data_IF_148961900716
#
_entry.id   IF_148961900716
#
_cell.length_a   1.000
_cell.length_b   1.000
_cell.length_c   1.000
_cell.angle_alpha   90.00
_cell.angle_beta   90.00
_cell.angle_gamma   90.00
#
_symmetry.space_group_name_H-M   'P 1'
#
loop_
_entity.id
_entity.type
_entity.pdbx_description
1 polymer ?
#
# COMPACT_ATOMS: atom_id res chain seq x y z
N UNK A 1 2.20 21.17 25.22
CA UNK A 1 1.82 22.41 23.73
C UNK A 1 3.20 22.57 22.98
N UNK A 2 4.00 21.26 22.27
CA UNK A 2 4.51 21.38 21.47
C UNK A 2 5.30 20.00 21.50
N UNK A 3 4.86 18.69 21.05
CA UNK A 3 5.57 17.26 21.22
C UNK A 3 5.41 16.40 19.78
N UNK A 4 4.04 17.05 19.29
CA UNK A 4 3.54 16.19 18.20
C UNK A 4 3.61 16.56 16.57
N UNK A 5 4.21 17.62 16.60
CA UNK A 5 4.72 17.96 15.32
C UNK A 5 6.22 17.76 15.02
N UNK A 6 7.02 17.45 16.07
CA UNK A 6 8.27 17.67 16.25
C UNK A 6 8.54 15.75 15.94
N UNK A 7 7.63 15.18 16.60
CA UNK A 7 7.56 13.44 15.85
C UNK A 7 7.20 13.04 14.77
N UNK A 8 6.19 14.28 13.76
CA UNK A 8 6.24 14.19 12.64
C UNK A 8 6.58 14.24 11.25
N UNK A 9 7.52 15.57 12.30
CA UNK A 9 9.00 16.44 11.24
C UNK A 9 9.78 15.26 11.01
N UNK A 10 9.88 14.11 11.69
CA UNK A 10 11.30 13.43 12.32
C UNK A 10 10.86 12.23 11.24
N UNK A 11 9.66 11.59 11.14
CA UNK A 11 8.87 10.65 10.50
C UNK A 11 8.86 11.14 8.83
N UNK A 12 8.67 12.37 8.23
CA UNK A 12 8.53 13.15 6.96
C UNK A 12 10.29 13.24 6.24
N UNK A 13 10.71 13.42 7.46
CA UNK A 13 12.40 13.75 7.39
C UNK A 13 13.15 11.90 7.08
N UNK A 14 12.74 11.39 7.95
CA UNK A 14 12.79 9.70 7.54
C UNK A 14 12.52 9.27 6.26
N UNK A 15 11.30 9.54 6.05
CA UNK A 15 11.13 9.27 4.08
C UNK A 15 11.69 9.68 3.41
N UNK A 16 12.07 11.17 3.61
CA UNK A 16 12.82 11.54 2.37
C UNK A 16 14.37 11.10 2.80
N UNK A 17 15.03 10.65 3.57
CA UNK A 17 16.21 10.41 4.24
C UNK A 17 16.58 9.10 3.28
N UNK A 18 15.74 8.13 3.25
CA UNK A 18 15.81 7.10 3.26
C UNK A 18 15.56 6.72 0.96
N UNK A 19 14.94 7.74 0.59
CA UNK A 19 14.54 7.86 -0.48
C UNK A 19 16.06 8.64 -1.44
N UNK A 20 17.24 9.73 -0.75
CA UNK A 20 18.30 9.93 -0.86
C UNK A 20 19.30 8.90 -0.72
N UNK A 21 19.42 7.87 0.02
CA UNK A 21 19.93 6.92 0.29
C UNK A 21 20.20 5.51 -0.54
N UNK A 22 19.16 5.66 -1.35
CA UNK A 22 19.03 4.47 -2.40
C UNK A 22 19.42 5.08 -3.56
N UNK A 23 19.65 6.37 -3.92
CA UNK A 23 19.95 7.03 -5.18
C UNK A 23 21.48 6.84 -5.48
N UNK A 24 22.33 6.81 -4.34
CA UNK A 24 23.77 7.22 -4.51
C UNK A 24 24.69 5.54 -4.65
N UNK A 25 23.66 4.49 -4.61
CA UNK A 25 24.02 3.28 -4.26
C UNK A 25 24.23 2.62 -5.79
N UNK A 26 24.12 3.55 -7.14
CA UNK A 26 23.68 2.98 -8.26
C UNK A 26 24.67 3.32 -9.23
N UNK A 27 25.16 4.75 -8.67
CA UNK A 27 26.29 5.33 -9.90
C UNK A 27 27.90 4.80 -9.96
N UNK A 28 28.27 3.34 -9.25
CA UNK A 28 29.66 2.81 -8.93
C UNK A 28 29.78 2.18 -10.29
N UNK A 29 30.06 2.27 -11.40
CA UNK A 29 30.34 1.13 -12.34
C UNK A 29 30.43 1.56 -13.63
N UNK A 30 31.04 2.30 -14.37
CA UNK A 30 31.31 2.00 -15.83
C UNK A 30 32.07 3.83 -16.10
N UNK A 31 33.70 3.58 -16.46
CA UNK A 31 33.81 4.35 -16.50
C UNK A 31 34.09 4.70 -18.41
N UNK A 32 34.26 5.49 -19.12
CA UNK A 32 34.39 5.23 -20.68
C UNK A 32 35.81 5.59 -20.25
N UNK A 33 36.91 5.10 -21.45
CA UNK A 33 37.88 5.30 -22.19
C UNK A 33 37.28 6.27 -23.11
N UNK A 34 38.49 7.39 -23.18
CA UNK A 34 38.67 7.90 -24.11
C UNK A 34 39.52 7.46 -25.73
N UNK A 35 38.76 7.54 -26.52
CA UNK A 35 40.11 7.75 -27.95
C UNK A 35 39.00 8.61 -29.20
N UNK A 36 39.85 9.67 -29.52
CA UNK A 36 39.87 10.83 -29.98
C UNK A 36 39.34 10.02 -31.80
N UNK A 37 38.05 10.77 -32.47
CA UNK A 37 38.38 10.87 -34.13
C UNK A 37 37.56 12.16 -34.19
N UNK A 38 37.57 13.46 -34.71
CA UNK A 38 37.72 14.13 -35.72
C UNK A 38 35.84 14.43 -36.57
N UNK A 39 35.58 15.37 -36.21
CA UNK A 39 34.68 16.12 -37.52
C UNK A 39 34.17 15.54 -38.48
N UNK A 40 33.15 15.13 -38.94
CA UNK A 40 32.63 15.76 -40.11
C UNK A 40 31.08 15.71 -40.14
N UNK A 41 30.53 17.04 -40.85
CA UNK A 41 28.98 17.41 -40.95
C UNK A 41 28.34 16.75 -41.71
N UNK A 42 26.85 16.56 -41.67
CA UNK A 42 25.39 16.50 -42.53
C UNK A 42 25.09 14.96 -42.88
N UNK A 43 23.37 14.96 -42.24
CA UNK A 43 22.80 13.81 -42.57
C UNK A 43 21.82 14.09 -41.63
N UNK A 44 20.28 14.58 -42.07
CA UNK A 44 18.90 14.82 -41.54
C UNK A 44 18.38 13.53 -41.18
N UNK A 45 17.87 13.53 -40.15
CA UNK A 45 16.48 12.88 -40.04
C UNK A 45 16.42 10.96 -40.33
N UNK A 46 16.70 10.40 -39.47
CA UNK A 46 16.28 8.70 -39.04
C UNK A 46 16.95 8.34 -38.10
N UNK A 47 17.91 8.54 -37.30
CA UNK A 47 18.20 8.69 -35.49
C UNK A 47 16.96 7.81 -34.78
N UNK A 48 15.78 8.65 -34.76
CA UNK A 48 14.90 8.28 -33.52
C UNK A 48 14.34 6.86 -33.38
N UNK A 49 14.02 6.33 -34.31
CA UNK A 49 13.10 4.96 -34.63
C UNK A 49 13.44 4.32 -34.02
N UNK A 50 14.67 4.10 -34.57
CA UNK A 50 15.80 2.64 -34.15
C UNK A 50 16.08 2.55 -32.71
N UNK A 51 16.36 3.66 -32.05
CA UNK A 51 16.71 3.93 -30.54
C UNK A 51 15.83 3.70 -29.72
N UNK A 52 14.52 4.08 -29.81
CA UNK A 52 13.22 3.67 -29.24
C UNK A 52 12.50 2.87 -29.11
N UNK A 53 12.99 1.82 -30.15
CA UNK A 53 12.91 0.40 -30.70
C UNK A 53 13.45 -0.48 -30.20
N UNK A 54 14.87 -0.23 -29.80
CA UNK A 54 15.99 -0.72 -28.91
C UNK A 54 15.78 -0.66 -27.43
N UNK A 55 15.24 -0.01 -27.00
CA UNK A 55 14.67 0.75 -25.45
C UNK A 55 13.00 -0.38 -25.46
N UNK A 56 12.30 -0.07 -25.91
CA UNK A 56 11.47 -0.92 -25.73
C UNK A 56 11.38 -2.54 -25.30
N UNK A 57 12.28 -2.93 -26.12
CA UNK A 57 12.80 -4.05 -26.42
C UNK A 57 13.46 -4.91 -25.00
N UNK A 58 13.90 -4.01 -23.78
CA UNK A 58 14.47 -3.89 -22.97
C UNK A 58 13.39 -4.56 -21.89
N UNK A 59 12.31 -4.22 -21.59
CA UNK A 59 11.30 -4.25 -20.99
C UNK A 59 10.13 -5.59 -21.30
N UNK A 60 9.85 -6.20 -20.16
CA UNK A 60 8.87 -7.05 -19.84
C UNK A 60 7.28 -6.89 -20.75
N UNK A 61 7.03 -7.96 -21.27
CA UNK A 61 5.76 -7.23 -22.31
C UNK A 61 4.96 -8.59 -21.45
N UNK A 62 5.25 -9.18 -20.62
CA UNK A 62 4.03 -10.71 -20.58
C UNK A 62 4.17 -10.59 -18.68
N UNK A 63 3.71 -9.81 -17.92
CA UNK A 63 3.72 -9.89 -16.66
C UNK A 63 3.12 -10.61 -16.14
N UNK A 64 3.04 -11.39 -15.11
CA UNK A 64 2.14 -11.97 -14.15
C UNK A 64 2.28 -11.92 -13.01
N UNK A 65 1.50 -10.95 -12.73
CA UNK A 65 1.20 -10.42 -11.26
C UNK A 65 0.13 -11.40 -10.03
N UNK A 66 0.86 -11.72 -8.88
CA UNK A 66 0.21 -12.86 -7.97
C UNK A 66 0.40 -11.69 -6.60
N UNK A 67 0.52 -10.34 -7.20
CA UNK A 67 0.22 -9.74 -5.83
C UNK A 67 -0.92 -8.47 -5.72
N UNK A 68 -2.42 -8.68 -5.45
CA UNK A 68 -3.55 -7.37 -6.00
C UNK A 68 -2.22 -5.87 -5.58
N UNK A 69 -1.88 -5.67 -4.83
CA UNK A 69 -0.96 -4.63 -4.38
C UNK A 69 -0.23 -3.95 -5.36
N UNK A 70 0.61 -5.02 -5.82
CA UNK A 70 1.82 -4.69 -7.19
C UNK A 70 0.62 -4.63 -7.89
N UNK A 71 -0.74 -5.38 -8.78
CA UNK A 71 -1.65 -5.19 -9.72
C UNK A 71 -1.96 -3.58 -9.97
N UNK A 72 -2.48 -3.07 -8.68
CA UNK A 72 -2.64 -1.51 -8.16
C UNK A 72 -1.71 -0.98 -8.80
N UNK A 73 -0.33 -1.01 -8.63
CA UNK A 73 0.89 -0.33 -8.74
C UNK A 73 1.05 -0.22 -10.38
N UNK A 74 1.24 -1.75 -10.72
CA UNK A 74 1.01 -1.84 -12.48
C UNK A 74 0.30 -0.92 -13.00
N UNK A 75 -0.83 -0.93 -13.09
CA UNK A 75 -1.84 -0.11 -13.54
C UNK A 75 -1.76 1.16 -13.36
N UNK A 76 -1.75 2.00 -12.13
CA UNK A 76 -1.54 3.08 -12.00
C UNK A 76 -0.35 3.94 -12.52
N UNK A 77 1.00 2.86 -12.86
CA UNK A 77 2.02 3.76 -13.70
C UNK A 77 1.99 3.45 -15.23
N UNK A 78 0.55 2.94 -15.35
CA UNK A 78 0.42 2.93 -17.06
C UNK A 78 1.02 1.59 -17.82
N UNK A 79 1.69 0.63 -16.89
CA UNK A 79 2.54 -0.85 -16.74
C UNK A 79 0.86 -1.90 -17.73
N UNK A 80 -0.46 -1.40 -17.19
CA UNK A 80 -1.15 -2.46 -17.50
C UNK A 80 -1.30 -3.03 -18.68
N UNK A 81 -1.02 -2.91 -20.32
CA UNK A 81 -0.85 -3.52 -20.99
C UNK A 81 0.07 -4.39 -21.39
N UNK A 82 1.32 -4.44 -20.70
CA UNK A 82 2.56 -5.12 -19.84
C UNK A 82 1.65 -6.69 -19.11
N UNK A 83 0.54 -6.47 -18.46
CA UNK A 83 0.25 -7.44 -17.45
C UNK A 83 -0.53 -8.38 -18.60
N UNK A 84 -0.03 -10.04 -18.40
CA UNK A 84 -0.83 -10.66 -19.53
C UNK A 84 -1.96 -11.73 -18.35
N UNK A 85 -1.73 -11.34 -17.15
CA UNK A 85 -2.30 -12.33 -15.90
C UNK A 85 -2.20 -12.23 -14.48
N UNK A 86 -3.39 -12.19 -14.00
CA UNK A 86 -3.57 -11.93 -12.28
C UNK A 86 -3.80 -12.84 -11.70
N UNK A 87 -3.60 -12.61 -10.39
CA UNK A 87 -4.19 -13.55 -9.40
C UNK A 87 -5.86 -13.41 -9.34
N UNK A 88 -6.39 -14.20 -8.32
CA UNK A 88 -7.82 -14.57 -8.06
C UNK A 88 -8.43 -13.21 -7.11
N UNK A 89 -7.27 -12.31 -6.56
CA UNK A 89 -7.81 -11.06 -5.98
C UNK A 89 -7.08 -9.69 -6.55
N UNK A 90 -6.73 -9.56 -7.36
CA UNK A 90 -6.62 -8.52 -8.24
C UNK A 90 -7.40 -8.26 -8.83
N UNK A 91 -8.39 -6.97 -8.26
CA UNK A 91 -9.85 -7.21 -8.81
C UNK A 91 -9.80 -6.01 -9.49
N UNK A 92 -8.89 -4.82 -8.69
CA UNK A 92 -8.52 -3.47 -9.44
C UNK A 92 -7.14 -3.20 -10.45
N UNK A 93 -7.21 -1.99 -11.11
CA UNK A 93 -8.85 -2.00 -11.31
C UNK A 93 -9.63 -2.83 -12.27
N UNK A 94 -11.01 -2.38 -12.36
CA UNK A 94 -11.50 -3.42 -12.84
C UNK A 94 -11.36 -4.20 -13.78
N UNK A 95 -10.66 -3.50 -14.92
CA UNK A 95 -9.90 -4.29 -16.15
C UNK A 95 -8.92 -4.97 -16.28
N UNK A 96 -8.04 -4.81 -14.76
CA UNK A 96 -7.39 -5.93 -14.33
C UNK A 96 -8.04 -7.85 -13.98
N UNK A 97 -9.39 -6.87 -13.57
CA UNK A 97 -10.23 -8.88 -13.22
C UNK A 97 -10.53 -9.48 -14.29
N UNK A 98 -10.70 -8.63 -15.14
CA UNK A 98 -10.42 -9.37 -16.88
C UNK A 98 -8.94 -9.82 -17.17
N UNK A 99 -8.22 -10.32 -16.65
CA UNK A 99 -6.65 -10.69 -17.18
C UNK A 99 -6.58 -12.28 -15.54
N UNK A 100 -8.32 -12.46 -14.95
CA UNK A 100 -7.71 -13.89 -13.37
C UNK A 100 -8.28 -15.06 -14.51
N UNK A 101 -6.95 -15.76 -15.25
CA UNK A 101 -6.92 -17.20 -15.73
C UNK A 101 -7.48 -18.05 -14.31
N UNK A 102 -8.13 -17.73 -13.04
CA UNK A 102 -7.82 -18.52 -12.16
C UNK A 102 -6.41 -18.89 -11.52
N UNK A 103 -5.98 -18.38 -11.18
CA UNK A 103 -4.36 -18.52 -10.44
C UNK A 103 -4.38 -18.24 -9.12
N UNK A 104 -4.07 -18.61 -8.14
CA UNK A 104 -4.04 -18.29 -6.70
C UNK A 104 -2.96 -17.30 -6.52
N UNK A 105 -2.87 -17.02 -5.65
CA UNK A 105 -2.20 -15.96 -4.77
C UNK A 105 -0.96 -16.55 -3.92
N UNK A 106 -2.41 -17.62 -2.82
CA UNK A 106 -1.28 -17.90 -2.04
C UNK A 106 -1.08 -19.38 -2.30
N UNK A 107 -1.32 -20.07 -3.11
CA UNK A 107 -0.84 -21.64 -3.60
C UNK A 107 -0.45 -21.52 -4.75
N UNK A 108 -0.03 -20.43 -5.56
CA UNK A 108 -0.03 -20.53 -6.84
C UNK A 108 0.43 -21.67 -8.08
N UNK A 109 -0.32 -22.54 -8.34
CA UNK A 109 0.48 -23.77 -9.75
C UNK A 109 1.59 -23.20 -10.53
N UNK A 110 2.57 -23.65 -10.39
CA UNK A 110 4.09 -22.81 -10.99
C UNK A 110 4.14 -23.14 -12.14
N UNK A 111 3.14 -24.80 -12.47
CA UNK A 111 4.12 -25.31 -14.17
C UNK A 111 2.43 -24.49 -14.80
N UNK A 112 1.06 -24.33 -14.38
CA UNK A 112 0.37 -23.43 -14.95
C UNK A 112 1.36 -22.11 -15.05
N UNK A 113 1.52 -21.33 -14.40
CA UNK A 113 2.25 -19.73 -14.51
C UNK A 113 3.46 -20.12 -15.66
N UNK A 114 4.58 -20.91 -15.31
CA UNK A 114 5.48 -21.10 -16.39
C UNK A 114 4.54 -21.21 -17.85
N UNK A 115 3.63 -21.93 -17.92
CA UNK A 115 3.21 -22.15 -19.16
C UNK A 115 2.75 -21.32 -19.94
N UNK A 116 2.11 -20.34 -19.10
CA UNK A 116 1.55 -18.89 -19.77
C UNK A 116 2.97 -18.15 -20.57
N UNK A 117 3.91 -18.13 -20.22
CA UNK A 117 4.72 -17.79 -21.50
C UNK A 117 5.64 -16.01 -20.59
N UNK A 118 5.00 -15.87 -19.21
CA UNK A 118 5.58 -14.31 -18.53
C UNK A 118 6.75 -14.49 -18.86
N UNK A 119 7.66 -13.46 -19.32
CA UNK A 119 8.76 -12.65 -18.97
C UNK A 119 9.17 -11.93 -17.80
N UNK A 120 8.07 -11.79 -17.03
CA UNK A 120 8.14 -11.14 -15.27
C UNK A 120 7.14 -11.80 -14.81
N UNK A 121 7.28 -12.07 -13.58
CA UNK A 121 6.71 -12.31 -12.30
C UNK A 121 6.56 -11.62 -11.28
N UNK A 122 5.39 -10.84 -10.99
CA UNK A 122 5.27 -10.07 -9.92
C UNK A 122 4.70 -11.47 -8.63
N UNK A 123 4.94 -11.26 -7.35
CA UNK A 123 5.27 -11.53 -6.05
C UNK A 123 5.41 -10.79 -5.01
N UNK A 124 4.34 -11.29 -3.68
CA UNK A 124 5.12 -10.92 -2.39
C UNK A 124 6.53 -11.50 -1.50
N UNK A 125 6.95 -12.45 -2.38
CA UNK A 125 8.28 -13.09 -1.89
C UNK A 125 7.80 -14.09 -0.92
N UNK A 126 6.65 -13.95 -0.25
CA UNK A 126 6.35 -14.98 0.66
C UNK A 126 6.29 -16.72 0.49
N UNK A 127 6.25 -17.49 -0.88
CA UNK A 127 6.26 -18.26 -0.90
C UNK A 127 7.81 -19.27 -1.66
N UNK A 128 8.83 -19.24 -0.73
CA UNK A 128 9.92 -20.00 -1.24
C UNK A 128 9.86 -21.12 -2.34
N UNK A 129 8.90 -22.00 -2.65
CA UNK A 129 8.95 -23.04 -3.29
C UNK A 129 8.71 -22.34 -4.75
N UNK A 130 8.04 -21.41 -5.05
CA UNK A 130 7.86 -20.04 -6.13
C UNK A 130 8.96 -19.56 -6.56
N UNK A 131 9.52 -18.97 -5.55
CA UNK A 131 10.65 -18.98 -6.35
C UNK A 131 11.93 -18.95 -6.59
N UNK A 132 11.97 -20.63 -5.93
CA UNK A 132 12.91 -21.66 -5.90
C UNK A 132 12.66 -22.17 -7.90
N UNK A 133 11.32 -22.35 -7.93
CA UNK A 133 11.16 -22.85 -9.70
C UNK A 133 10.98 -22.01 -10.50
N UNK A 134 10.98 -20.65 -10.18
CA UNK A 134 11.04 -19.69 -10.99
C UNK A 134 12.61 -19.56 -11.71
N UNK A 135 13.35 -19.52 -10.27
CA UNK A 135 14.91 -19.42 -10.82
C UNK A 135 15.34 -20.65 -11.36
N UNK A 136 14.95 -21.91 -11.12
CA UNK A 136 15.12 -22.72 -11.77
C UNK A 136 15.37 -22.82 -13.76
N UNK A 137 13.11 -22.14 -13.44
CA UNK A 137 13.10 -22.11 -15.02
C UNK A 137 13.81 -20.47 -15.24
N UNK A 138 14.63 -20.01 -14.86
CA UNK A 138 15.37 -18.99 -15.65
C UNK A 138 14.13 -18.21 -15.63
N UNK A 139 13.24 -17.54 -15.28
CA UNK A 139 11.90 -16.95 -15.02
C UNK A 139 12.25 -15.61 -14.37
N UNK A 140 12.61 -14.36 -14.67
CA UNK A 140 12.52 -13.17 -13.60
C UNK A 140 11.45 -12.98 -13.04
N UNK A 141 11.26 -12.05 -11.85
CA UNK A 141 10.62 -12.16 -11.07
C UNK A 141 11.16 -10.92 -10.17
N UNK A 142 10.37 -10.02 -9.25
CA UNK A 142 10.25 -9.28 -8.31
C UNK A 142 9.18 -9.29 -7.33
N UNK A 143 10.42 -9.23 -6.35
CA UNK A 143 9.77 -9.14 -5.02
C UNK A 143 9.48 -8.37 -4.07
N UNK A 144 7.62 -7.74 -3.82
CA UNK A 144 7.04 -6.76 -3.06
C UNK A 144 7.16 -7.39 -1.93
N UNK A 145 7.94 -7.27 -0.87
CA UNK A 145 7.30 -8.03 0.44
C UNK A 145 6.05 -6.87 1.18
N UNK A 146 5.49 -7.15 2.40
CA UNK A 146 4.52 -6.49 2.55
C UNK A 146 5.10 -4.86 3.50
N UNK A 147 4.79 -3.90 3.22
CA UNK A 147 5.06 -2.59 3.37
C UNK A 147 4.79 -2.59 5.17
N UNK A 148 6.21 -1.81 5.61
CA UNK A 148 5.79 -1.54 6.96
C UNK A 148 5.09 0.09 7.33
N UNK A 149 5.28 0.72 6.23
CA UNK A 149 4.85 2.00 6.38
C UNK A 149 4.70 2.71 4.96
N UNK A 150 4.50 3.88 4.63
CA UNK A 150 4.04 4.35 3.66
C UNK A 150 5.73 4.75 2.69
N UNK A 151 6.27 4.62 3.13
CA UNK A 151 8.18 4.70 2.67
C UNK A 151 8.28 3.71 1.37
N UNK A 152 7.84 2.46 1.76
CA UNK A 152 7.64 0.93 1.51
C UNK A 152 6.68 1.26 0.17
N UNK A 153 5.74 2.01 0.40
CA UNK A 153 4.82 2.06 -1.08
C UNK A 153 4.94 2.80 -1.99
N UNK A 154 6.18 3.70 -1.82
CA UNK A 154 6.64 4.42 -2.60
C UNK A 154 8.09 3.94 -3.53
N UNK A 155 8.80 3.45 -2.50
CA UNK A 155 9.99 2.27 -3.14
C UNK A 155 9.66 1.63 -3.99
N UNK A 156 8.28 0.69 -3.81
CA UNK A 156 7.72 -0.41 -4.62
C UNK A 156 7.26 0.29 -6.02
N UNK A 157 6.70 1.07 -5.74
CA UNK A 157 5.92 1.98 -7.09
C UNK A 157 7.16 2.40 -7.54
N UNK A 158 8.46 2.72 -7.34
CA UNK A 158 9.46 3.13 -8.18
C UNK A 158 9.88 2.26 -8.82
N UNK A 159 10.27 0.59 -7.79
CA UNK A 159 11.02 -0.34 -8.60
C UNK A 159 10.32 -0.78 -9.33
N UNK A 160 8.74 -0.77 -9.29
CA UNK A 160 7.71 -1.41 -10.74
C UNK A 160 8.32 -0.51 -11.89
N UNK A 161 8.49 0.91 -11.63
CA UNK A 161 8.39 1.61 -12.70
C UNK A 161 9.96 1.65 -13.49
N UNK A 162 10.96 1.38 -12.48
CA UNK A 162 11.98 0.88 -13.54
C UNK A 162 12.13 -0.67 -13.79
N UNK A 163 11.25 -1.78 -13.58
CA UNK A 163 11.28 -3.01 -13.85
C UNK A 163 10.63 -2.73 -15.15
N UNK A 164 9.46 -2.17 -15.11
CA UNK A 164 8.66 -2.00 -16.53
C UNK A 164 8.74 -1.09 -17.34
N UNK A 165 10.04 -0.46 -17.20
CA UNK A 165 10.53 1.10 -18.14
C UNK A 165 9.22 2.37 -18.06
N UNK A 166 8.07 2.39 -16.84
CA UNK A 166 7.75 3.38 -16.98
C UNK A 166 7.86 3.76 -15.70
N UNK A 167 9.42 4.96 -15.67
CA UNK A 167 10.14 5.44 -14.55
C UNK A 167 9.24 7.06 -14.09
N UNK A 168 9.16 7.72 -15.21
CA UNK A 168 8.76 9.31 -15.32
C UNK A 168 7.17 9.05 -14.34
N UNK A 169 6.45 8.00 -14.94
CA UNK A 169 5.03 7.68 -14.34
C UNK A 169 5.28 7.31 -12.87
N UNK A 170 5.98 6.51 -12.62
CA UNK A 170 5.95 6.00 -10.70
C UNK A 170 6.38 7.46 -10.37
N UNK A 171 7.17 7.98 -10.83
CA UNK A 171 7.79 9.45 -9.84
C UNK A 171 6.82 10.48 -9.94
N UNK A 172 6.07 10.55 -10.92
CA UNK A 172 4.95 11.04 -11.17
C UNK A 172 3.81 10.80 -10.08
N UNK A 173 3.94 9.52 -10.00
CA UNK A 173 2.39 8.83 -9.10
C UNK A 173 3.01 9.19 -7.81
N UNK A 174 3.95 8.49 -7.59
CA UNK A 174 4.58 8.75 -5.89
C UNK A 174 4.64 10.59 -5.60
N UNK A 175 5.02 11.73 -6.19
CA UNK A 175 5.18 12.81 -6.29
C UNK A 175 3.67 13.48 -5.60
N UNK A 176 2.21 12.41 -6.57
CA UNK A 176 1.15 13.12 -6.02
C UNK A 176 0.49 12.49 -4.95
N UNK A 177 0.75 11.42 -4.52
CA UNK A 177 0.75 10.18 -3.73
C UNK A 177 1.30 11.51 -1.84
N UNK A 178 2.87 11.66 -2.28
CA UNK A 178 2.84 12.47 -1.24
C UNK A 178 1.78 14.13 -1.04
N UNK A 179 1.71 14.48 -2.02
CA UNK A 179 1.21 15.80 -1.94
C UNK A 179 0.06 15.54 -1.18
N UNK A 180 -1.10 14.29 -1.76
CA UNK A 180 -2.14 13.87 -1.32
C UNK A 180 -2.30 13.60 0.54
N UNK A 181 -1.06 13.12 0.75
CA UNK A 181 -1.14 12.76 2.13
C UNK A 181 -0.77 14.14 2.60
N UNK A 182 0.01 14.75 2.07
CA UNK A 182 0.29 16.30 3.07
C UNK A 182 -0.88 16.71 3.56
N UNK A 183 -1.93 17.08 2.44
CA UNK A 183 -2.60 17.63 2.38
C UNK A 183 -4.23 17.26 3.29
N UNK A 184 -4.07 15.96 3.45
CA UNK A 184 -4.35 15.29 4.50
C UNK A 184 -3.80 15.34 5.88
N UNK A 185 -2.40 15.17 6.08
CA UNK A 185 -2.24 16.22 7.60
C UNK A 185 -2.07 17.17 7.63
N UNK A 186 -2.31 18.24 6.61
CA UNK A 186 -2.81 19.21 6.91
C UNK A 186 -4.21 19.60 7.34
N UNK A 187 -5.24 18.81 6.83
CA UNK A 187 -6.55 18.70 7.30
C UNK A 187 -6.63 18.20 9.04
N UNK A 188 -5.93 17.13 9.65
CA UNK A 188 -5.42 17.36 10.95
C UNK A 188 -4.99 18.23 11.57
N UNK A 189 -3.99 18.63 11.24
CA UNK A 189 -3.34 19.52 11.92
C UNK A 189 -4.12 20.99 12.29
N UNK A 190 -4.87 21.29 11.37
CA UNK A 190 -6.00 22.28 11.17
C UNK A 190 -7.04 21.84 12.32
N UNK A 191 -7.41 20.49 12.88
CA UNK A 191 -8.38 20.78 13.50
C UNK A 191 -8.33 21.42 15.03
N UNK A 192 -9.21 21.19 15.50
CA UNK A 192 -9.44 22.18 17.08
C UNK A 192 -8.81 20.80 17.90
N UNK A 193 -7.63 21.38 18.83
CA UNK A 193 -6.60 20.88 19.58
C UNK A 193 -7.42 19.75 20.54
N UNK A 194 -7.38 17.97 20.18
CA UNK A 194 -7.91 17.65 21.19
C UNK A 194 -7.03 17.49 22.21
N UNK A 195 -7.49 17.36 23.24
CA UNK A 195 -6.39 17.26 24.83
C UNK A 195 -5.78 15.57 24.76
N UNK A 196 -6.32 14.89 24.40
CA UNK A 196 -6.39 13.23 23.96
C UNK A 196 -6.79 12.49 23.34
N UNK A 197 -5.21 12.43 22.35
CA UNK A 197 -5.53 11.28 21.04
C UNK A 197 -6.80 10.66 21.06
N UNK A 198 -7.45 10.58 20.07
CA UNK A 198 -8.74 9.68 19.55
C UNK A 198 -7.97 7.94 19.54
N UNK A 199 -8.90 7.44 20.18
CA UNK A 199 -8.37 5.70 20.24
C UNK A 199 -9.32 5.40 19.21
N UNK A 200 -8.95 3.92 18.68
CA UNK A 200 -9.26 3.14 17.72
C UNK A 200 -9.26 1.79 17.72
N UNK A 201 -10.37 1.10 17.58
CA UNK A 201 -10.70 -0.32 16.95
C UNK A 201 -10.69 -0.67 15.36
N UNK A 202 -9.27 -1.21 14.79
CA UNK A 202 -9.57 -2.09 13.49
C UNK A 202 -9.93 -3.08 13.35
N UNK A 203 -11.16 -3.50 13.18
CA UNK A 203 -12.03 -4.73 13.15
C UNK A 203 -11.26 -5.59 11.41
N UNK A 204 -10.49 -6.49 11.85
CA UNK A 204 -10.15 -7.65 10.57
C UNK A 204 -11.46 -8.08 9.89
N UNK A 205 -11.80 -8.60 10.87
CA UNK A 205 -13.23 -9.77 10.80
C UNK A 205 -14.10 -9.66 12.04
N UNK A 206 -14.85 -10.20 11.86
CA UNK A 206 -16.22 -10.75 13.11
C UNK A 206 -15.43 -11.58 14.14
N UNK A 207 -14.58 -11.92 14.02
CA UNK A 207 -13.95 -12.88 15.02
C UNK A 207 -12.90 -11.87 16.05
N UNK A 208 -12.99 -10.86 15.70
CA UNK A 208 -12.19 -9.74 16.28
C UNK A 208 -10.48 -9.62 16.00
N UNK A 209 -10.14 -9.95 15.10
CA UNK A 209 -8.90 -9.78 14.89
C UNK A 209 -8.50 -8.27 14.42
N UNK A 210 -7.57 -7.85 15.06
CA UNK A 210 -6.76 -6.15 14.70
C UNK A 210 -5.51 -6.59 13.95
N UNK A 211 -4.87 -5.15 13.95
CA UNK A 211 -3.96 -4.75 13.63
C UNK A 211 -3.08 -3.51 14.63
N UNK A 212 -1.89 -4.08 15.13
CA UNK A 212 -1.35 -3.31 15.99
C UNK A 212 -0.67 -1.73 15.08
N UNK A 213 0.21 -0.69 15.88
CA UNK A 213 0.61 0.21 14.78
C UNK A 213 1.71 -0.03 14.63
N UNK A 214 2.38 -1.52 14.59
CA UNK A 214 3.58 -1.69 14.02
C UNK A 214 3.87 -2.34 12.70
N UNK A 215 2.52 -2.86 12.08
CA UNK A 215 1.45 -2.97 10.70
C UNK A 215 1.55 -1.94 9.58
N UNK A 216 2.11 -2.10 8.53
CA UNK A 216 1.17 -0.72 7.81
C UNK A 216 0.30 -0.88 7.82
N UNK A 217 -0.83 -0.75 8.52
CA UNK A 217 -2.31 -0.87 8.25
C UNK A 217 -2.39 0.33 9.45
N UNK A 218 -1.92 -0.03 10.85
CA UNK A 218 -1.49 0.32 12.23
C UNK A 218 -0.92 1.78 11.70
N UNK A 219 0.56 1.84 11.11
CA UNK A 219 1.49 3.01 10.82
C UNK A 219 0.45 3.95 10.05
N UNK A 220 -0.32 4.11 9.64
CA UNK A 220 -1.38 4.96 8.09
C UNK A 220 -1.78 5.72 9.46
N UNK A 221 -2.63 5.25 10.19
CA UNK A 221 -3.38 5.76 11.56
C UNK A 221 -2.45 6.43 12.80
N UNK A 222 -1.37 5.81 13.11
CA UNK A 222 -0.70 6.84 13.53
C UNK A 222 0.07 7.81 12.81
N UNK A 223 0.25 7.81 11.72
CA UNK A 223 0.63 9.32 11.40
C UNK A 223 -0.46 10.34 11.38
N UNK A 224 -1.75 9.77 11.20
CA UNK A 224 -3.06 10.68 11.59
C UNK A 224 -3.19 11.13 13.05
N UNK A 225 -2.15 10.66 13.98
CA UNK A 225 -2.27 10.80 15.66
C UNK A 225 -3.17 10.24 16.38
N UNK A 226 -3.59 8.96 15.47
CA UNK A 226 -4.88 8.02 16.41
C UNK A 226 -3.92 7.19 17.01
N UNK A 227 -4.57 6.47 18.52
CA UNK A 227 -3.64 5.65 19.25
C UNK A 227 -4.72 4.34 18.90
N UNK A 228 -3.78 3.65 18.85
CA UNK A 228 -4.41 1.96 18.75
C UNK A 228 -4.99 1.30 19.92
N UNK A 229 -5.75 0.50 20.23
CA UNK A 229 -6.03 -0.22 21.38
C UNK A 229 -5.46 -1.47 21.64
N UNK A 230 -5.85 -2.04 20.61
CA UNK A 230 -4.71 -2.93 20.14
C UNK A 230 -3.27 -3.32 20.15
N UNK A 231 -2.76 -2.23 20.50
CA UNK A 231 -1.27 -2.12 21.28
C UNK A 231 -1.09 -2.40 22.73
N UNK A 232 -2.28 -2.40 22.97
CA UNK A 232 -2.29 -2.67 24.87
C UNK A 232 -2.75 -4.38 24.79
N UNK A 233 -2.94 -5.32 23.95
CA UNK A 233 -3.01 -6.87 23.93
C UNK A 233 -1.98 -7.45 24.22
N UNK A 234 -1.69 -8.22 25.23
CA UNK A 234 -0.70 -9.11 25.87
C UNK A 234 0.22 -9.85 24.83
N UNK A 235 -0.90 -10.26 23.58
CA UNK A 235 0.22 -10.84 23.03
C UNK A 235 -0.59 -10.46 21.14
N UNK A 236 0.32 -9.54 21.05
CA UNK A 236 0.90 -8.99 19.66
C UNK A 236 0.57 -9.98 18.27
N UNK A 237 0.89 -10.99 18.03
CA UNK A 237 0.64 -12.27 17.34
C UNK A 237 1.39 -11.50 15.83
N UNK A 238 2.41 -10.90 16.45
CA UNK A 238 3.42 -10.44 15.32
C UNK A 238 2.77 -8.85 14.41
N UNK A 239 1.53 -8.42 15.46
CA UNK A 239 1.16 -7.04 14.62
C UNK A 239 -0.16 -7.13 14.35
N UNK A 240 -0.71 -8.94 14.41
CA UNK A 240 -1.94 -9.16 13.73
C UNK A 240 -2.89 -10.03 15.77
N UNK A 241 -3.18 -9.06 16.66
CA UNK A 241 -3.68 -9.98 17.64
C UNK A 241 -5.36 -10.40 17.73
N UNK A 242 -5.60 -11.40 17.93
CA UNK A 242 -6.97 -11.56 18.41
C UNK A 242 -7.46 -11.14 19.52
N UNK A 243 -8.47 -10.13 19.64
CA UNK A 243 -8.57 -9.28 20.93
C UNK A 243 -9.54 -10.27 21.39
N UNK A 244 -10.51 -10.08 22.67
CA UNK A 244 -11.87 -10.23 23.29
C UNK A 244 -12.85 -9.43 23.15
N UNK A 245 -13.91 -9.67 22.93
CA UNK A 245 -14.92 -8.60 23.31
C UNK A 245 -15.09 -8.10 24.67
N UNK A 246 -14.47 -8.95 25.57
CA UNK A 246 -14.71 -7.46 26.56
C UNK A 246 -13.25 -6.74 26.97
N UNK A 247 -11.99 -6.81 26.22
CA UNK A 247 -11.03 -6.41 26.16
C UNK A 247 -10.90 -5.43 25.16
N UNK A 248 -12.18 -5.28 24.05
CA UNK A 248 -13.24 -3.81 23.67
C UNK A 248 -13.49 -2.77 24.42
N UNK A 249 -14.47 -3.77 25.02
CA UNK A 249 -15.39 -3.07 25.95
C UNK A 249 -14.76 -2.31 27.44
N UNK A 250 -13.67 -2.59 27.29
CA UNK A 250 -12.75 -2.10 28.30
C UNK A 250 -12.08 -1.02 28.29
N UNK A 251 -11.56 -1.00 27.01
CA UNK A 251 -10.86 -0.15 26.59
C UNK A 251 -11.73 0.83 25.53
N UNK A 252 -12.57 0.87 25.08
CA UNK A 252 -14.01 1.58 24.49
C UNK A 252 -13.30 2.89 23.58
N UNK A 253 -13.45 2.27 22.58
CA UNK A 253 -12.10 2.91 21.23
C UNK A 253 -13.02 4.03 21.54
N UNK A 254 -12.84 5.47 20.62
CA UNK A 254 -13.57 6.71 20.08
C UNK A 254 -14.15 6.20 18.90
N UNK A 255 -13.74 5.54 18.15
CA UNK A 255 -13.78 5.18 16.66
C UNK A 255 -13.80 3.44 16.24
N UNK A 256 -14.14 2.89 15.80
CA UNK A 256 -14.57 1.43 15.42
C UNK A 256 -13.76 1.47 13.71
N UNK A 257 -13.32 1.16 13.10
CA UNK A 257 -13.01 0.93 11.44
C UNK A 257 -13.16 -0.55 11.32
N UNK A 258 -14.00 -1.14 10.36
CA UNK A 258 -14.89 -1.63 9.78
C UNK A 258 -13.86 -1.99 8.49
N UNK A 259 -12.96 -3.11 8.61
CA UNK A 259 -12.46 -4.00 7.26
C UNK A 259 -13.19 -4.97 6.86
N UNK A 260 -13.99 -5.06 7.11
CA UNK A 260 -14.57 -6.76 6.59
C UNK A 260 -16.09 -6.41 6.25
N UNK A 261 -16.09 -5.63 5.37
CA UNK A 261 -17.86 -4.81 4.93
C UNK A 261 -18.29 -5.57 3.58
N UNK A 262 -17.07 -6.20 2.51
CA UNK A 262 -17.24 -6.66 1.73
C UNK A 262 -17.56 -8.43 1.41
N UNK A 263 -16.49 -8.76 2.11
CA UNK A 263 -16.38 -10.25 2.51
C UNK A 263 -16.86 -10.41 3.43
N UNK A 264 -17.47 -10.31 4.69
CA UNK A 264 -17.78 -10.46 5.89
C UNK A 264 -19.08 -9.92 6.04
N UNK A 265 -19.43 -9.32 5.52
CA UNK A 265 -21.04 -8.67 5.24
C UNK A 265 -21.30 -7.63 6.59
N UNK A 266 -20.00 -7.38 7.93
CA UNK A 266 -20.02 -6.42 8.74
C UNK A 266 -20.36 -4.98 8.16
N UNK A 267 -21.06 -4.76 9.12
CA UNK A 267 -22.30 -3.09 9.24
C UNK A 267 -22.33 -2.52 10.54
N UNK A 268 -22.21 -1.19 10.85
CA UNK A 268 -22.19 -0.62 11.97
C UNK A 268 -23.14 -1.02 12.58
N UNK A 269 -25.11 -1.37 12.29
CA UNK A 269 -25.76 -2.31 12.97
C UNK A 269 -25.52 -3.29 13.53
N UNK A 270 -24.57 -4.50 12.41
CA UNK A 270 -24.23 -5.44 12.89
C UNK A 270 -23.53 -5.55 13.90
N UNK A 271 -22.26 -4.33 14.22
CA UNK A 271 -21.71 -4.37 15.32
C UNK A 271 -22.43 -4.00 16.34
N UNK A 272 -23.35 -3.02 16.22
CA UNK A 272 -24.70 -2.57 17.51
C UNK A 272 -24.98 -3.58 18.14
N UNK A 273 -25.41 -4.30 17.58
CA UNK A 273 -26.41 -5.49 17.68
C UNK A 273 -25.47 -6.35 18.80
N UNK A 274 -24.62 -6.79 18.70
CA UNK A 274 -23.30 -7.33 19.43
C UNK A 274 -24.06 -7.10 20.67
N UNK A 275 -24.06 -8.77 22.00
CA UNK A 275 -24.16 -8.20 22.98
C UNK A 275 -23.26 -7.43 24.06
N UNK A 276 -23.56 -6.31 24.67
CA UNK A 276 -23.40 -5.17 25.65
C UNK A 276 -22.52 -3.87 24.50
N UNK A 277 -22.40 -4.07 23.29
CA UNK A 277 -21.54 -3.28 22.56
C UNK A 277 -22.12 -1.91 22.09
N UNK A 278 -23.62 -1.79 22.89
CA UNK A 278 -24.60 -0.52 22.78
C UNK A 278 -24.11 0.43 23.73
N UNK A 279 -23.10 0.16 24.68
CA UNK A 279 -22.54 1.03 25.27
C UNK A 279 -21.08 1.48 25.15
N UNK A 280 -20.70 1.29 24.03
CA UNK A 280 -19.26 1.37 23.73
C UNK A 280 -19.77 2.89 23.23
N UNK A 281 -18.67 3.90 22.88
CA UNK A 281 -18.22 5.23 22.96
C UNK A 281 -18.72 5.39 21.64
N UNK A 282 -18.21 4.90 20.49
CA UNK A 282 -18.21 4.26 19.27
C UNK A 282 -19.63 4.24 18.36
N UNK A 283 -19.96 3.69 19.00
CA UNK A 283 -21.39 2.79 19.00
C UNK A 283 -21.91 3.51 19.36
N UNK A 284 -22.19 4.10 20.34
CA UNK A 284 -23.48 5.17 20.78
C UNK A 284 -23.08 6.32 20.20
N UNK A 285 -22.41 7.22 19.62
CA UNK A 285 -22.24 8.27 19.12
C UNK A 285 -22.23 7.96 16.96
N UNK A 286 -22.21 6.92 16.90
CA UNK A 286 -22.42 6.49 15.32
C UNK A 286 -20.74 6.86 14.92
N UNK A 287 -19.74 6.31 15.47
CA UNK A 287 -18.58 6.20 15.33
C UNK A 287 -17.60 5.17 14.50
N UNK A 288 -18.92 4.43 14.06
CA UNK A 288 -18.54 2.84 13.80
C UNK A 288 -18.32 3.12 11.95
N UNK A 289 -17.61 3.12 11.54
CA UNK A 289 -17.00 3.41 10.20
C UNK A 289 -16.56 2.79 9.13
N UNK A 290 -17.48 2.14 8.47
CA UNK A 290 -17.20 1.10 7.32
C UNK A 290 -16.30 1.59 6.53
N UNK A 291 -14.67 0.53 6.07
CA UNK A 291 -14.34 1.02 5.26
C UNK A 291 -13.95 0.08 4.01
N UNK A 292 -14.02 0.37 2.66
CA UNK A 292 -13.48 -0.49 1.67
C UNK A 292 -12.30 -1.95 2.04
N UNK A 293 -12.73 -3.22 1.96
CA UNK A 293 -11.76 -4.26 2.30
C UNK A 293 -10.34 -3.74 2.00
N UNK A 294 -10.46 -3.78 0.54
CA UNK A 294 -9.04 -4.14 -0.35
C UNK A 294 -8.58 -2.94 -0.34
N UNK A 295 -9.12 -1.19 -0.07
CA UNK A 295 -8.30 -0.09 0.27
C UNK A 295 -7.95 -0.24 1.31
N UNK A 296 -8.90 -0.42 2.75
CA UNK A 296 -7.56 -0.88 4.16
C UNK A 296 -6.86 -1.80 4.23
N UNK A 297 -6.56 -2.67 3.74
CA UNK A 297 -5.62 -4.20 3.20
C UNK A 297 -4.51 -3.65 2.25
N UNK A 298 -4.49 -3.28 1.71
CA UNK A 298 -3.43 -2.81 0.89
C UNK A 298 -2.71 -1.86 1.19
N UNK A 299 -1.13 -1.90 0.54
CA UNK A 299 -0.62 -0.98 0.73
C UNK A 299 0.04 -0.33 -0.61
N UNK A 300 -1.06 -0.12 -1.23
CA UNK A 300 -0.92 0.31 -2.84
C UNK A 300 -1.39 1.54 -3.14
N UNK A 301 -1.07 2.09 -4.30
CA UNK A 301 -1.45 3.68 -4.73
C UNK A 301 -3.07 4.00 -3.87
N UNK A 302 -3.82 3.40 -3.53
CA UNK A 302 -5.11 3.94 -3.02
C UNK A 302 -5.03 3.79 -1.34
N UNK A 303 -3.81 3.82 -0.83
CA UNK A 303 -3.47 3.85 1.07
C UNK A 303 -4.09 5.31 1.13
N UNK A 304 -3.89 6.35 0.19
CA UNK A 304 -4.25 7.77 0.54
C UNK A 304 -6.33 7.71 0.29
N UNK A 305 -6.60 6.98 -0.05
CA UNK A 305 -7.92 7.02 0.27
C UNK A 305 -8.53 6.32 1.50
N UNK A 306 -8.20 5.30 1.51
CA UNK A 306 -8.30 4.69 3.35
C UNK A 306 -7.43 5.84 4.09
N UNK A 307 -6.30 6.50 4.20
CA UNK A 307 -6.21 7.55 4.90
C UNK A 307 -7.63 8.33 5.31
N UNK A 308 -7.88 9.03 3.79
CA UNK A 308 -8.79 9.78 3.67
C UNK A 308 -10.17 9.98 4.35
N UNK A 309 -10.82 8.54 4.55
CA UNK A 309 -11.40 7.96 5.12
C UNK A 309 -11.35 7.92 6.61
N UNK A 310 -10.58 8.18 7.06
CA UNK A 310 -10.34 8.18 8.64
C UNK A 310 -9.93 9.36 9.09
N UNK A 311 -9.41 9.97 8.16
CA UNK A 311 -9.21 11.48 8.36
C UNK A 311 -10.75 11.94 8.80
N UNK A 312 -12.07 11.49 7.70
CA UNK A 312 -13.20 12.11 7.96
C UNK A 312 -13.72 11.40 9.03
N UNK A 313 -13.30 10.30 9.51
CA UNK A 313 -13.80 9.91 10.59
C UNK A 313 -13.30 10.79 11.70
N UNK A 314 -11.92 11.27 12.17
CA UNK A 314 -11.74 12.14 13.45
C UNK A 314 -12.12 13.28 12.62
N UNK A 315 -12.37 14.16 11.68
CA UNK A 315 -13.13 15.18 11.85
C UNK A 315 -14.60 15.56 12.02
N UNK A 316 -14.90 14.11 11.94
CA UNK A 316 -16.75 14.05 12.66
C UNK A 316 -16.96 13.63 14.36
N UNK A 317 -15.75 12.93 14.36
CA UNK A 317 -15.46 12.63 16.00
C UNK A 317 -15.57 14.57 16.44
N UNK A 318 -14.77 14.94 15.80
CA UNK A 318 -13.99 16.57 16.61
C UNK A 318 -15.35 17.54 16.64
N UNK A 319 -15.56 17.13 15.12
CA UNK A 319 -17.42 18.61 15.36
C UNK A 319 -18.55 18.07 16.35
N UNK A 320 -19.02 16.36 16.27
CA UNK A 320 -19.36 16.65 18.01
C UNK A 320 -19.38 16.48 18.88
N UNK A 321 -17.93 17.06 18.95
CA UNK A 321 -17.67 17.37 20.60
C UNK A 321 -17.59 18.85 21.00
N UNK A 322 -17.34 19.43 19.75
CA UNK A 322 -17.87 21.19 19.79
C UNK A 322 -19.41 21.62 20.31
N UNK A 323 -20.26 20.48 19.86
CA UNK A 323 -21.56 20.63 19.74
C UNK A 323 -22.59 20.33 21.03
N UNK A 324 -21.95 19.91 22.01
CA UNK A 324 -21.96 19.47 23.33
C UNK A 324 -21.74 20.15 24.54
#
# INVERSE_FOLDING_TARGET
TSCGSSERETSLQAVETTVETASEAVTSGIAPSSDDVSTSEEGDGAATSTEVVEIEALFPKAIISLSPTATEMLYAIGAGDQVLAVDDFSNFPAVAADKMPGISGYDPNVEAIIGLGSDLIITDGTNPDLLDALDRAGIPHWEGPAAVGIGDTFTQIRELGEATGHIDEAEALVAQLQDDLEALLDRIDSLPAIETPLTYYHELDNTYYSVTSETFIGSTYSLLGLRNIADLAEDQSYGYPQLSAEFILDKDPDIIFLACTLYCGETPESVSARPGWDVLSAVANGHVVPLNDDIASRWGPRTVEHMAAVVGAVEAVVAAGESD
#
